data_IF_411731501049
#
_entry.id   IF_411731501049
#
_cell.length_a   1.000
_cell.length_b   1.000
_cell.length_c   1.000
_cell.angle_alpha   90.00
_cell.angle_beta   90.00
_cell.angle_gamma   90.00
#
_symmetry.space_group_name_H-M   'P 1'
#
loop_
_entity.id
_entity.type
_entity.pdbx_description
1 polymer ?
#
# COMPACT_ATOMS: atom_id res chain seq x y z
N UNK A 1 7.31 8.59 -27.16
CA UNK A 1 7.96 7.50 -26.09
C UNK A 1 7.81 7.46 -24.90
N UNK A 2 6.61 6.83 -23.81
CA UNK A 2 6.51 7.66 -22.53
C UNK A 2 7.36 6.44 -21.91
N UNK A 3 8.53 7.01 -20.52
CA UNK A 3 9.55 5.73 -19.64
C UNK A 3 8.75 7.12 -18.27
N UNK A 4 8.83 5.02 -17.60
CA UNK A 4 8.61 5.78 -15.75
C UNK A 4 9.51 5.01 -15.27
N UNK A 5 10.38 5.62 -14.47
CA UNK A 5 10.94 5.42 -13.56
C UNK A 5 10.52 4.99 -11.99
N UNK A 6 10.38 3.66 -11.76
CA UNK A 6 9.10 3.13 -10.35
C UNK A 6 10.05 1.86 -9.57
N UNK A 7 9.41 1.85 -8.57
CA UNK A 7 9.71 0.64 -7.97
C UNK A 7 8.49 -0.01 -8.20
N UNK A 8 9.27 -1.53 -9.10
CA UNK A 8 8.32 -2.59 -9.67
C UNK A 8 8.10 -3.54 -8.77
N UNK A 9 7.15 -4.59 -8.73
CA UNK A 9 6.92 -6.19 -8.05
C UNK A 9 6.06 -6.99 -9.17
N UNK A 10 6.31 -8.30 -9.36
CA UNK A 10 5.88 -8.74 -10.34
C UNK A 10 5.17 -10.27 -9.85
N UNK A 11 4.07 -10.40 -10.28
CA UNK A 11 3.27 -12.01 -9.77
C UNK A 11 2.56 -12.00 -10.99
N UNK A 12 2.84 -13.78 -10.76
CA UNK A 12 1.30 -14.20 -11.66
C UNK A 12 -0.18 -13.99 -10.85
N UNK A 13 -1.41 -14.16 -11.38
CA UNK A 13 -2.50 -14.40 -10.85
C UNK A 13 -3.08 -14.96 -10.31
N UNK A 14 -2.44 -16.19 -9.90
CA UNK A 14 -2.13 -17.02 -8.99
C UNK A 14 -1.07 -16.94 -7.87
N UNK A 15 -0.94 -15.33 -7.53
CA UNK A 15 -0.54 -15.11 -6.42
C UNK A 15 1.13 -15.40 -6.40
N UNK A 16 1.92 -16.15 -6.91
CA UNK A 16 3.11 -16.81 -7.19
C UNK A 16 3.97 -15.70 -7.25
N UNK A 17 5.35 -15.08 -7.01
CA UNK A 17 5.87 -14.15 -7.06
C UNK A 17 6.74 -14.21 -8.50
N UNK A 18 7.08 -13.59 -9.25
CA UNK A 18 7.85 -13.39 -10.48
C UNK A 18 9.47 -12.78 -10.28
N UNK A 19 8.65 -11.62 -9.69
CA UNK A 19 9.95 -10.62 -8.88
C UNK A 19 9.71 -10.03 -7.75
N UNK A 20 11.05 -9.94 -7.13
CA UNK A 20 10.41 -9.15 -5.98
C UNK A 20 11.20 -7.61 -5.70
N UNK A 21 10.30 -6.95 -5.33
CA UNK A 21 10.73 -5.64 -5.41
C UNK A 21 11.86 -4.62 -5.79
N UNK A 22 11.74 -4.35 -6.91
CA UNK A 22 13.42 -3.92 -7.33
C UNK A 22 13.00 -2.40 -8.02
N UNK A 23 13.93 -2.21 -8.21
CA UNK A 23 14.28 -0.23 -9.16
C UNK A 23 14.06 -0.97 -10.79
N UNK A 24 12.65 -0.44 -11.37
CA UNK A 24 13.06 -0.72 -13.15
C UNK A 24 12.05 0.52 -13.66
N UNK A 25 12.34 0.41 -14.88
CA UNK A 25 11.70 1.28 -15.60
C UNK A 25 10.20 0.85 -16.91
N UNK A 26 9.36 1.62 -16.95
CA UNK A 26 8.40 0.57 -18.24
C UNK A 26 8.46 2.11 -18.91
N UNK A 27 8.52 1.38 -20.14
CA UNK A 27 8.60 1.82 -21.25
C UNK A 27 7.78 2.01 -21.96
N UNK A 28 6.56 2.56 -22.27
CA UNK A 28 5.50 2.54 -23.73
C UNK A 28 6.27 2.71 -25.21
N UNK A 29 6.22 1.69 -25.84
CA UNK A 29 6.57 2.21 -27.35
C UNK A 29 5.99 1.40 -28.17
N UNK A 30 5.94 1.92 -29.24
CA UNK A 30 5.50 1.30 -30.92
C UNK A 30 6.22 0.94 -31.53
N UNK A 31 5.70 -0.16 -31.90
CA UNK A 31 6.81 -1.08 -33.22
C UNK A 31 6.49 -1.06 -34.38
N UNK A 32 6.82 -0.60 -35.17
CA UNK A 32 6.05 -0.77 -36.64
C UNK A 32 7.42 -1.75 -37.26
N UNK A 33 6.97 -3.34 -37.93
CA UNK A 33 7.32 -4.03 -38.85
C UNK A 33 7.23 -3.82 -40.14
N UNK A 34 7.76 -3.03 -41.16
CA UNK A 34 7.71 -2.84 -42.25
C UNK A 34 6.44 -4.10 -43.23
N UNK A 35 5.62 -4.04 -43.16
CA UNK A 35 4.23 -4.51 -43.83
C UNK A 35 3.80 -5.56 -42.54
N UNK A 36 3.64 -5.46 -41.36
CA UNK A 36 2.85 -5.77 -40.57
C UNK A 36 2.34 -4.43 -39.71
N UNK A 37 1.16 -5.27 -39.35
CA UNK A 37 0.37 -3.92 -38.40
C UNK A 37 1.13 -3.37 -36.92
N UNK A 38 0.72 -1.86 -36.13
CA UNK A 38 1.65 -1.02 -35.43
C UNK A 38 1.07 -2.31 -34.11
N UNK A 39 2.29 -2.54 -33.72
CA UNK A 39 2.28 -3.23 -32.61
C UNK A 39 2.47 -2.07 -31.24
N UNK A 40 1.78 -2.23 -30.20
CA UNK A 40 2.04 -0.91 -28.69
C UNK A 40 2.54 -2.11 -27.60
N UNK A 41 3.63 -1.75 -27.01
CA UNK A 41 4.42 -2.66 -26.06
C UNK A 41 4.76 -2.10 -25.23
N UNK A 42 4.26 -2.59 -23.84
CA UNK A 42 4.62 -2.57 -22.38
C UNK A 42 6.51 -2.71 -22.11
N UNK A 43 7.65 -2.14 -22.73
CA UNK A 43 9.36 -2.97 -21.85
C UNK A 43 9.23 -2.33 -20.15
N UNK A 44 9.06 -3.39 -19.58
CA UNK A 44 9.25 -3.51 -18.27
C UNK A 44 10.96 -4.03 -18.39
N UNK A 45 11.63 -2.89 -17.97
CA UNK A 45 13.19 -2.92 -17.43
C UNK A 45 13.74 -3.19 -15.93
N UNK A 46 14.12 -4.61 -15.96
CA UNK A 46 14.11 -4.56 -14.41
C UNK A 46 16.17 -4.47 -13.74
N UNK A 47 16.08 -4.09 -12.53
CA UNK A 47 17.38 -4.21 -12.40
C UNK A 47 17.73 -5.25 -11.76
N UNK A 48 17.33 -5.83 -11.03
CA UNK A 48 18.01 -7.23 -10.66
C UNK A 48 16.84 -8.71 -11.18
N UNK A 49 16.44 -8.59 -12.58
CA UNK A 49 15.53 -9.64 -13.19
C UNK A 49 15.14 -9.54 -14.34
N UNK A 50 14.81 -10.89 -15.39
CA UNK A 50 15.05 -10.61 -17.02
C UNK A 50 13.73 -9.52 -17.20
N UNK A 51 14.21 -8.87 -18.27
CA UNK A 51 13.60 -7.68 -18.83
C UNK A 51 12.40 -8.47 -19.62
N UNK A 52 11.22 -7.72 -19.78
CA UNK A 52 10.00 -8.42 -19.89
C UNK A 52 9.26 -7.47 -21.16
N UNK A 53 8.49 -8.12 -21.79
CA UNK A 53 7.82 -7.31 -22.94
C UNK A 53 6.87 -7.69 -22.97
N UNK A 54 5.60 -6.86 -23.09
CA UNK A 54 3.87 -6.84 -22.77
C UNK A 54 3.22 -6.58 -24.19
N UNK A 55 2.60 -7.01 -25.06
CA UNK A 55 1.90 -6.73 -26.06
C UNK A 55 0.44 -6.05 -25.71
N UNK A 56 0.14 -4.59 -25.48
CA UNK A 56 -1.01 -3.98 -24.76
C UNK A 56 -2.48 -4.59 -25.43
N UNK A 57 -1.90 -5.02 -27.01
CA UNK A 57 -3.04 -4.98 -27.67
C UNK A 57 -3.95 -6.34 -28.05
N UNK A 58 -3.13 -7.23 -27.36
CA UNK A 58 -3.37 -8.54 -27.06
C UNK A 58 -4.06 -8.92 -25.56
N UNK A 59 -3.59 -7.61 -24.90
CA UNK A 59 -4.10 -8.13 -23.09
C UNK A 59 -5.30 -7.63 -23.29
N UNK A 60 -6.44 -7.68 -21.97
CA UNK A 60 -6.92 -7.03 -21.57
C UNK A 60 -6.94 -6.69 -19.75
N UNK A 61 -6.91 -5.55 -19.69
CA UNK A 61 -5.77 -4.89 -18.93
C UNK A 61 -7.26 -4.69 -18.13
N UNK A 62 -6.62 -4.84 -16.42
CA UNK A 62 -7.64 -4.13 -15.42
C UNK A 62 -6.77 -3.37 -14.33
N UNK A 63 -6.96 -1.81 -14.38
CA UNK A 63 -5.90 -1.21 -13.52
C UNK A 63 -6.53 -0.57 -12.12
N UNK A 64 -5.95 -0.63 -11.41
CA UNK A 64 -6.16 -0.09 -10.29
C UNK A 64 -5.56 0.84 -9.92
N UNK A 65 -6.21 2.30 -9.43
CA UNK A 65 -5.62 3.40 -9.38
C UNK A 65 -5.91 4.34 -7.67
N UNK A 66 -6.54 3.12 -7.24
CA UNK A 66 -6.96 3.41 -5.40
C UNK A 66 -5.89 4.31 -4.97
N UNK A 67 -4.03 4.09 -4.83
CA UNK A 67 -3.49 4.92 -4.51
C UNK A 67 -2.68 5.20 -5.39
N UNK A 68 -3.42 5.89 -6.40
CA UNK A 68 -1.95 6.57 -7.54
C UNK A 68 -1.63 7.95 -7.19
N UNK A 69 -2.51 8.94 -6.22
CA UNK A 69 -2.13 9.72 -5.49
C UNK A 69 -1.11 9.73 -4.93
N UNK A 70 -0.53 8.12 -4.05
CA UNK A 70 0.24 7.91 -3.14
C UNK A 70 1.47 7.32 -4.50
N UNK A 71 1.60 7.95 -5.72
CA UNK A 71 2.42 7.35 -6.70
C UNK A 71 2.63 5.56 -6.81
N UNK A 72 1.51 4.90 -6.32
CA UNK A 72 1.41 3.71 -6.69
C UNK A 72 0.31 3.15 -7.30
N UNK A 73 -0.09 2.27 -8.38
CA UNK A 73 -0.99 1.67 -9.15
C UNK A 73 -0.45 0.20 -9.48
N UNK A 74 -1.79 -0.47 -9.76
CA UNK A 74 -1.63 -2.21 -9.96
C UNK A 74 -2.02 -2.04 -11.62
N UNK A 75 -1.29 -2.61 -12.27
CA UNK A 75 -1.81 -3.38 -13.67
C UNK A 75 -1.94 -4.98 -13.62
N UNK A 76 -3.19 -5.69 -13.80
CA UNK A 76 -3.08 -6.76 -14.15
C UNK A 76 -3.38 -6.54 -15.85
N UNK A 77 -2.77 -8.12 -16.00
CA UNK A 77 -2.38 -8.28 -17.77
C UNK A 77 -3.03 -9.95 -17.56
N UNK A 78 -4.09 -10.13 -18.39
CA UNK A 78 -5.08 -11.11 -18.07
C UNK A 78 -4.28 -12.69 -19.06
N UNK A 79 -3.77 -12.51 -19.96
CA UNK A 79 -3.06 -13.18 -21.12
C UNK A 79 -2.49 -13.47 -20.96
N UNK A 80 -1.12 -12.47 -19.95
CA UNK A 80 -0.01 -13.03 -19.81
C UNK A 80 0.30 -13.30 -18.55
N UNK A 81 -1.03 -13.81 -17.91
CA UNK A 81 -1.41 -14.05 -16.08
C UNK A 81 -0.45 -13.17 -15.20
N UNK A 82 0.05 -12.02 -15.51
CA UNK A 82 0.74 -11.16 -14.74
C UNK A 82 -0.16 -10.29 -14.32
N UNK A 83 0.60 -9.73 -12.64
CA UNK A 83 0.26 -8.50 -12.05
C UNK A 83 1.05 -7.58 -11.85
N UNK A 84 1.53 -6.31 -12.75
CA UNK A 84 2.27 -5.18 -12.24
C UNK A 84 1.88 -4.28 -11.26
N UNK A 85 2.84 -4.44 -10.16
CA UNK A 85 2.57 -3.75 -9.20
C UNK A 85 3.67 -2.10 -9.23
N UNK A 86 3.22 -1.05 -9.20
CA UNK A 86 4.09 0.10 -9.31
C UNK A 86 4.15 0.77 -8.33
N UNK A 87 5.09 1.50 -7.95
CA UNK A 87 5.56 2.41 -6.81
C UNK A 87 6.48 3.36 -6.73
N UNK A 88 6.49 4.82 -5.99
CA UNK A 88 7.58 5.14 -5.91
C UNK A 88 7.52 6.23 -7.12
N UNK A 89 6.33 6.71 -7.54
CA UNK A 89 6.84 7.46 -8.52
C UNK A 89 5.87 8.67 -8.53
N UNK A 90 6.12 9.80 -8.63
CA UNK A 90 5.03 11.34 -8.71
C UNK A 90 3.67 10.70 -9.52
N UNK A 91 2.78 11.35 -8.41
CA UNK A 91 1.66 11.38 -9.23
C UNK A 91 1.34 11.79 -10.54
N UNK A 92 1.79 13.10 -10.74
CA UNK A 92 1.34 13.43 -12.22
C UNK A 92 2.12 12.87 -13.31
N UNK A 93 3.17 12.19 -12.80
CA UNK A 93 3.66 11.38 -13.94
C UNK A 93 3.18 9.63 -14.19
N UNK A 94 2.41 9.65 -12.40
CA UNK A 94 2.32 7.95 -13.04
C UNK A 94 0.74 8.44 -13.66
N UNK A 95 0.12 9.29 -13.40
CA UNK A 95 -1.59 9.21 -13.82
C UNK A 95 -1.29 9.73 -15.27
N UNK A 96 -0.78 10.39 -15.62
CA UNK A 96 -0.08 10.52 -17.33
C UNK A 96 0.46 9.04 -17.92
N UNK A 97 1.24 8.58 -17.59
CA UNK A 97 1.52 6.81 -17.73
C UNK A 97 0.71 6.09 -17.97
N UNK A 98 -0.76 6.53 -16.74
CA UNK A 98 -1.27 5.12 -16.97
C UNK A 98 -2.79 5.63 -17.66
N UNK A 99 -2.74 6.95 -18.49
CA UNK A 99 -3.85 7.26 -18.77
C UNK A 99 -3.66 7.19 -20.46
N UNK A 100 -2.06 7.04 -20.39
CA UNK A 100 -1.56 6.47 -22.15
C UNK A 100 -2.17 5.10 -22.17
N UNK A 101 -1.39 4.30 -21.00
CA UNK A 101 -1.90 2.71 -21.10
C UNK A 101 -3.57 2.32 -21.48
N UNK A 102 -4.03 3.31 -20.78
CA UNK A 102 -6.06 3.26 -21.08
C UNK A 102 -6.13 3.28 -22.04
N UNK A 103 -5.83 4.41 -23.09
CA UNK A 103 -5.76 4.67 -24.45
C UNK A 103 -5.66 3.74 -25.52
N UNK A 104 -4.66 2.39 -24.91
CA UNK A 104 -3.90 1.76 -25.66
C UNK A 104 -4.66 0.00 -25.82
N UNK A 105 -4.77 0.38 -24.32
CA UNK A 105 -5.34 -1.34 -23.87
C UNK A 105 -6.94 -1.46 -24.31
N UNK A 106 -7.25 -2.66 -24.43
CA UNK A 106 -8.39 -3.39 -23.90
C UNK A 106 -8.30 -3.11 -22.46
N UNK A 107 -9.95 -2.47 -21.75
CA UNK A 107 -10.11 -2.42 -20.41
C UNK A 107 -11.40 -3.32 -20.22
N UNK A 108 -10.78 -3.78 -19.04
CA UNK A 108 -12.03 -4.62 -18.77
C UNK A 108 -12.95 -4.12 -17.34
N UNK A 109 -14.29 -3.74 -18.15
CA UNK A 109 -15.04 -2.98 -17.55
C UNK A 109 -16.13 -3.18 -16.13
N UNK A 110 -15.21 -3.12 -15.17
CA UNK A 110 -15.67 -3.87 -13.53
C UNK A 110 -16.58 -2.33 -13.57
N UNK A 111 -17.72 -2.45 -12.24
CA UNK A 111 -19.08 -1.81 -12.34
C UNK A 111 -18.24 0.15 -12.05
N UNK A 112 -19.01 0.79 -13.30
CA UNK A 112 -19.18 2.57 -12.39
C UNK A 112 -20.17 2.59 -11.39
N UNK A 113 -19.65 2.95 -10.52
CA UNK A 113 -20.89 3.50 -9.46
C UNK A 113 -20.37 5.28 -9.91
N UNK A 114 -20.92 5.62 -10.64
CA UNK A 114 -22.16 6.79 -10.45
C UNK A 114 -23.14 6.69 -10.05
N UNK A 115 -23.89 6.91 -9.46
CA UNK A 115 -25.33 7.55 -9.58
C UNK A 115 -26.12 9.02 -10.07
N UNK A 116 -26.45 8.71 -11.26
CA UNK A 116 -27.18 10.43 -11.60
C UNK A 116 -28.08 10.43 -11.46
N UNK A 117 -28.54 11.02 -10.53
CA UNK A 117 -30.36 12.02 -10.10
C UNK A 117 -31.53 11.50 -10.35
N UNK A 118 -32.56 11.29 -9.68
CA UNK A 118 -33.36 12.64 -9.42
C UNK A 118 -33.50 13.68 -8.26
N UNK A 119 -33.29 14.51 -8.21
CA UNK A 119 -33.83 16.03 -7.18
C UNK A 119 -34.69 15.97 -6.30
N UNK A 120 -35.01 16.34 -5.32
CA UNK A 120 -35.34 17.33 -4.76
C UNK A 120 -34.77 18.13 -3.96
N UNK A 121 -34.45 19.63 -4.06
CA UNK A 121 -33.34 20.34 -3.03
C UNK A 121 -34.20 20.46 -1.78
N UNK A 122 -33.42 20.82 -1.30
CA UNK A 122 -33.04 22.16 -0.75
C UNK A 122 -32.04 21.69 0.80
N UNK A 123 -30.67 21.94 1.55
CA UNK A 123 -29.77 23.03 1.28
C UNK A 123 -28.41 22.56 1.32
N UNK A 124 -27.31 23.52 1.14
CA UNK A 124 -26.04 23.48 1.08
C UNK A 124 -25.84 23.17 2.68
N UNK A 125 -24.71 22.24 2.71
CA UNK A 125 -23.44 21.96 3.11
C UNK A 125 -22.56 20.34 2.23
N UNK A 126 -21.82 20.49 1.62
CA UNK A 126 -20.88 19.49 1.40
C UNK A 126 -20.25 18.98 1.97
N UNK A 127 -20.19 17.91 2.64
CA UNK A 127 -19.54 17.20 3.78
C UNK A 127 -18.72 16.71 2.84
N UNK A 128 -16.99 16.00 2.53
CA UNK A 128 -16.02 15.10 2.13
C UNK A 128 -16.78 13.96 2.70
N UNK A 129 -16.85 12.88 2.25
CA UNK A 129 -16.80 11.90 3.18
C UNK A 129 -15.29 11.38 2.76
N UNK A 130 -14.56 11.93 3.63
CA UNK A 130 -12.83 11.95 3.84
C UNK A 130 -12.83 10.21 4.52
N UNK A 131 -11.74 9.31 3.20
CA UNK A 131 -11.90 8.55 3.95
C UNK A 131 -10.67 8.30 5.54
N UNK A 132 -11.53 8.89 6.64
CA UNK A 132 -10.69 9.38 7.85
C UNK A 132 -9.25 9.03 8.20
N UNK A 133 -8.76 7.79 7.64
CA UNK A 133 -7.35 7.42 7.91
C UNK A 133 -6.24 8.03 6.96
N UNK A 134 -6.68 8.92 6.15
CA UNK A 134 -5.54 10.02 5.38
C UNK A 134 -4.83 10.52 6.26
N UNK A 135 -5.95 11.65 7.00
CA UNK A 135 -5.62 12.04 8.30
C UNK A 135 -5.63 12.03 9.70
N UNK A 136 -6.10 10.77 9.72
CA UNK A 136 -6.11 9.94 11.09
C UNK A 136 -4.42 10.21 11.66
N UNK A 137 -4.01 10.94 12.34
CA UNK A 137 -2.86 11.16 13.19
C UNK A 137 -2.93 10.58 14.58
N UNK A 138 -3.92 9.98 14.57
CA UNK A 138 -4.28 9.62 16.20
C UNK A 138 -5.09 8.09 16.05
N UNK A 139 -5.14 7.36 16.98
CA UNK A 139 -5.81 5.81 16.81
C UNK A 139 -6.13 5.38 18.06
N UNK A 140 -7.60 5.16 18.53
CA UNK A 140 -7.38 4.22 19.73
C UNK A 140 -8.16 2.91 19.25
N UNK A 141 -7.35 2.01 20.14
CA UNK A 141 -8.57 0.29 19.43
C UNK A 141 -8.40 0.15 21.21
N UNK A 142 -9.58 -0.31 21.53
CA UNK A 142 -10.27 -0.94 22.80
C UNK A 142 -10.96 -2.25 22.43
N UNK A 143 -11.08 -2.91 21.77
CA UNK A 143 -11.64 -4.28 21.27
C UNK A 143 -10.92 -4.88 20.15
N UNK A 144 -10.43 -5.98 20.35
CA UNK A 144 -10.24 -6.53 18.96
C UNK A 144 -10.92 -6.23 17.31
N UNK A 145 -11.94 -5.90 17.44
CA UNK A 145 -13.08 -5.80 16.19
C UNK A 145 -12.45 -4.34 15.53
N UNK A 146 -11.49 -3.75 16.36
CA UNK A 146 -11.36 -2.23 16.10
C UNK A 146 -9.68 -1.82 15.52
N UNK A 147 -9.01 -3.34 15.16
CA UNK A 147 -8.01 -3.59 14.85
C UNK A 147 -7.89 -3.17 13.51
N UNK A 148 -7.25 -2.83 13.02
CA UNK A 148 -6.82 -1.99 11.44
C UNK A 148 -6.75 -3.48 10.52
N UNK A 149 -7.50 -4.11 9.93
CA UNK A 149 -7.36 -5.04 9.00
C UNK A 149 -7.07 -4.80 7.77
N UNK A 150 -6.81 -3.45 7.10
CA UNK A 150 -6.46 -2.85 6.08
C UNK A 150 -4.59 -2.01 6.62
N UNK A 151 -4.15 -2.61 7.78
CA UNK A 151 -3.50 -1.60 8.31
C UNK A 151 -2.55 -0.41 8.95
N UNK A 152 -2.05 -0.06 9.62
CA UNK A 152 -1.89 1.20 10.26
C UNK A 152 -2.19 2.54 9.47
N UNK A 153 -2.90 3.88 9.81
CA UNK A 153 -2.42 4.72 8.96
C UNK A 153 -1.33 5.55 8.57
N UNK A 154 -0.77 5.87 7.56
CA UNK A 154 0.83 5.81 7.02
C UNK A 154 1.52 6.89 7.79
N UNK A 155 0.41 8.22 8.09
CA UNK A 155 0.69 9.48 9.20
C UNK A 155 -0.30 9.35 10.85
N UNK A 156 0.13 8.27 10.87
CA UNK A 156 -0.66 7.57 12.25
C UNK A 156 0.68 8.73 13.39
N UNK A 157 0.48 9.57 14.27
CA UNK A 157 1.28 9.85 15.19
C UNK A 157 0.97 8.90 16.59
N UNK A 158 -0.03 8.92 16.68
CA UNK A 158 -0.17 8.17 18.57
C UNK A 158 -1.40 7.04 18.08
N UNK A 159 -0.66 6.04 18.52
CA UNK A 159 -1.52 4.61 18.95
C UNK A 159 -2.02 4.32 20.36
N UNK A 160 -2.99 4.32 20.59
CA UNK A 160 -3.70 3.81 21.63
C UNK A 160 -4.28 2.37 21.66
N UNK A 161 -3.49 1.36 22.43
CA UNK A 161 -4.08 -0.07 22.56
C UNK A 161 -4.52 -0.48 23.93
N UNK A 162 -5.12 -0.45 24.41
CA UNK A 162 -5.70 -0.15 25.84
C UNK A 162 -6.61 -1.09 26.39
N UNK A 163 -6.34 -1.86 27.53
CA UNK A 163 -7.26 -2.47 27.81
C UNK A 163 -7.77 -4.18 26.93
N UNK A 164 -6.74 -4.17 26.30
CA UNK A 164 -6.95 -5.30 25.03
C UNK A 164 -6.25 -6.71 25.95
N UNK A 165 -6.41 -7.85 26.34
CA UNK A 165 -5.69 -8.90 26.74
C UNK A 165 -5.14 -9.77 25.50
N UNK A 166 -3.68 -8.85 25.93
CA UNK A 166 -2.70 -9.93 24.56
C UNK A 166 -2.30 -11.20 25.65
N UNK A 167 -2.97 -11.89 26.75
CA UNK A 167 -2.02 -12.38 27.19
C UNK A 167 -1.28 -13.77 26.30
N UNK A 168 -2.41 -14.30 25.19
CA UNK A 168 -1.54 -15.05 24.62
C UNK A 168 -0.88 -14.60 23.09
N UNK A 169 -0.08 -13.43 23.03
CA UNK A 169 0.37 -13.22 21.88
C UNK A 169 1.81 -13.50 22.21
N UNK A 170 2.80 -14.05 21.39
CA UNK A 170 4.08 -14.29 21.85
C UNK A 170 4.84 -12.88 21.07
N UNK A 171 6.48 -13.31 21.21
CA UNK A 171 7.43 -11.70 20.64
C UNK A 171 7.28 -12.23 19.10
N UNK A 172 6.95 -12.90 18.91
CA UNK A 172 6.67 -12.94 17.15
C UNK A 172 5.29 -12.26 16.26
N UNK A 173 4.15 -12.41 17.28
CA UNK A 173 3.51 -11.12 17.19
C UNK A 173 3.71 -9.92 17.62
N UNK A 174 4.11 -9.61 18.55
CA UNK A 174 4.80 -8.23 18.76
C UNK A 174 5.96 -7.45 18.04
N UNK A 175 6.80 -8.47 17.43
CA UNK A 175 7.54 -8.07 16.15
C UNK A 175 6.97 -7.67 14.96
N UNK A 176 6.20 -8.87 14.71
CA UNK A 176 5.14 -8.16 13.33
C UNK A 176 4.31 -6.85 13.64
N UNK A 177 3.50 -6.69 14.68
CA UNK A 177 3.10 -5.17 14.78
C UNK A 177 4.05 -4.04 14.91
N UNK A 178 5.38 -4.53 15.31
CA UNK A 178 5.94 -3.32 15.11
C UNK A 178 6.47 -2.66 14.35
N UNK A 179 6.17 -4.17 13.45
CA UNK A 179 6.91 -4.04 11.70
C UNK A 179 5.85 -3.14 11.17
N UNK A 180 4.50 -3.28 11.51
CA UNK A 180 3.33 -3.15 11.13
C UNK A 180 3.34 -1.44 10.90
N UNK A 181 3.81 -0.82 11.90
CA UNK A 181 3.13 0.47 12.33
C UNK A 181 3.95 1.10 11.60
N UNK A 182 3.22 2.44 11.05
CA UNK A 182 4.35 3.51 10.61
C UNK A 182 5.40 4.19 11.83
N UNK A 183 6.54 4.49 10.63
CA UNK A 183 8.26 5.63 11.52
C UNK A 183 7.45 7.00 12.02
N UNK A 184 6.13 7.39 11.68
CA UNK A 184 5.44 8.75 11.75
C UNK A 184 4.96 8.55 13.53
N UNK A 185 4.91 7.52 14.41
CA UNK A 185 4.37 7.22 15.54
C UNK A 185 5.61 8.15 16.43
N UNK A 186 4.98 9.07 17.42
CA UNK A 186 5.61 9.00 18.35
C UNK A 186 4.95 9.24 20.04
N UNK A 187 3.90 8.63 19.64
CA UNK A 187 2.93 7.99 21.26
C UNK A 187 2.59 6.29 20.71
N UNK A 188 2.72 5.86 21.84
CA UNK A 188 2.22 4.53 21.57
C UNK A 188 2.18 4.18 23.25
N UNK A 189 0.90 3.75 23.21
CA UNK A 189 0.15 2.98 24.55
C UNK A 189 -0.31 1.57 24.37
N UNK A 190 0.23 1.17 25.23
CA UNK A 190 -0.33 -0.95 25.34
C UNK A 190 -0.63 -1.05 26.64
N UNK A 191 -1.67 0.28 27.56
CA UNK A 191 -1.93 -0.07 28.73
C UNK A 191 -2.86 -1.08 28.82
N UNK A 192 -2.87 -1.91 30.33
CA UNK A 192 -3.50 -2.68 30.80
C UNK A 192 -3.85 -4.01 29.34
N UNK A 193 -2.83 -4.36 29.04
CA UNK A 193 -3.23 -5.51 27.88
C UNK A 193 -2.54 -6.78 28.18
N UNK A 194 -1.71 -7.01 29.54
CA UNK A 194 -1.26 -8.21 30.10
C UNK A 194 -0.34 -8.37 29.40
N UNK A 195 0.61 -8.03 28.49
CA UNK A 195 1.43 -8.06 27.73
C UNK A 195 2.51 -8.81 28.79
N UNK A 196 2.94 -9.87 28.45
CA UNK A 196 4.32 -10.78 29.17
C UNK A 196 5.94 -10.43 28.86
N UNK A 197 5.53 -10.16 27.28
CA UNK A 197 7.03 -10.67 26.77
C UNK A 197 6.90 -8.41 25.86
N UNK A 198 8.03 -7.81 26.05
CA UNK A 198 8.34 -7.09 25.20
C UNK A 198 9.38 -6.85 23.74
N UNK A 199 9.23 -6.37 23.12
CA UNK A 199 10.16 -7.10 21.80
C UNK A 199 11.21 -5.75 21.64
N UNK A 200 12.47 -5.93 21.43
CA UNK A 200 13.73 -5.59 21.53
C UNK A 200 13.43 -4.49 19.78
N UNK A 201 12.62 -4.72 18.78
CA UNK A 201 12.19 -4.04 17.81
C UNK A 201 11.72 -2.82 18.29
N UNK A 202 11.21 -2.28 19.26
CA UNK A 202 10.61 -1.24 19.65
C UNK A 202 11.63 0.31 19.43
N UNK A 203 13.37 -0.37 19.24
CA UNK A 203 14.14 0.90 19.05
C UNK A 203 13.97 0.91 17.50
N UNK A 204 12.99 0.47 16.77
CA UNK A 204 12.84 0.89 15.36
C UNK A 204 11.87 2.34 15.36
N UNK A 205 10.96 2.24 15.70
CA UNK A 205 10.12 3.53 16.30
C UNK A 205 11.29 4.96 16.71
N UNK A 206 11.90 5.31 15.43
CA UNK A 206 13.36 6.02 15.81
C UNK A 206 12.10 7.83 16.15
N UNK A 207 10.99 7.76 15.90
CA UNK A 207 10.59 8.78 16.65
C UNK A 207 9.38 8.53 17.43
N UNK A 208 8.85 7.48 18.22
CA UNK A 208 9.03 7.02 19.37
C UNK A 208 9.24 8.28 20.73
N UNK A 209 8.24 8.86 20.95
CA UNK A 209 8.60 9.94 22.40
C UNK A 209 7.69 9.50 23.52
N UNK A 210 6.65 8.80 23.60
CA UNK A 210 5.95 8.67 24.69
C UNK A 210 5.98 6.94 24.13
N UNK A 211 6.17 6.16 25.14
CA UNK A 211 5.72 4.50 25.24
C UNK A 211 5.06 4.28 26.93
N UNK A 212 3.82 4.03 27.36
CA UNK A 212 2.91 3.86 27.91
C UNK A 212 3.16 2.21 27.94
N UNK A 213 3.63 1.33 29.02
CA UNK A 213 3.34 0.59 29.08
C UNK A 213 2.46 -0.39 30.34
N UNK A 214 1.63 0.54 31.05
CA UNK A 214 1.30 0.64 32.38
C UNK A 214 0.56 -0.33 32.97
N UNK A 215 0.14 -1.15 33.63
CA UNK A 215 -0.43 -2.04 34.55
C UNK A 215 -0.33 -3.81 33.24
N UNK A 216 0.97 -3.64 32.64
CA UNK A 216 1.17 -5.18 32.23
C UNK A 216 1.69 -5.89 32.56
N UNK A 217 2.41 -7.09 32.67
CA UNK A 217 2.91 -8.66 33.12
C UNK A 217 4.11 -8.65 33.05
N UNK A 218 4.82 -7.46 32.25
CA UNK A 218 6.31 -7.76 32.09
C UNK A 218 6.93 -7.90 33.07
N UNK A 219 8.28 -8.82 33.23
CA UNK A 219 9.14 -9.00 34.01
C UNK A 219 10.03 -8.28 33.92
N UNK A 220 10.75 -7.84 32.73
CA UNK A 220 12.06 -7.10 31.96
C UNK A 220 11.46 -6.28 30.61
N UNK A 221 12.06 -5.23 30.38
CA UNK A 221 12.47 -4.40 29.28
C UNK A 221 13.12 -4.90 28.79
N UNK A 222 13.58 -4.71 27.13
CA UNK A 222 14.76 -4.95 26.53
C UNK A 222 15.93 -4.23 26.85
N UNK A 223 17.16 -5.01 26.48
CA UNK A 223 18.39 -4.07 26.78
C UNK A 223 18.67 -2.66 26.41
N UNK A 224 18.18 -3.06 24.80
CA UNK A 224 17.96 -1.61 23.76
C UNK A 224 17.27 -0.43 24.47
N UNK A 225 16.19 -0.28 25.53
CA UNK A 225 15.16 0.30 25.46
C UNK A 225 15.81 0.84 27.10
N UNK A 226 17.00 0.31 27.57
CA UNK A 226 17.26 0.87 28.91
C UNK A 226 18.05 2.35 29.06
N UNK A 227 17.43 3.00 29.63
CA UNK A 227 18.06 4.50 29.90
C UNK A 227 19.46 4.29 30.43
N UNK A 228 20.98 4.49 29.76
CA UNK A 228 21.70 5.21 30.93
C UNK A 228 21.53 6.56 31.02
#
# INVERSE_FOLDING_TARGET
MSTLDCTLRLENLNGKLVCRETRGVLVLCRHQQEGKEEKQLLRVRMQNANNRQIELGKNTLKIWRQHIKQGKATIQFKEDNLMLYISMVKYEKLRSFLSQIENIGEIENSPKNLPTSPSKQQSSSSAIILDENRFRTKMTITKLKDYPKNGFPKNLQQLYIDGIKLQNVDIRWFDFFIDAIPSSLTVLSLAWCSLVYFSNRITRLRNLQSLNLNKNLLKELPEDVSFY
#
